data_IF_498376023667
#
_entry.id   IF_498376023667
#
_cell.length_a   1.000
_cell.length_b   1.000
_cell.length_c   1.000
_cell.angle_alpha   90.00
_cell.angle_beta   90.00
_cell.angle_gamma   90.00
#
_symmetry.space_group_name_H-M   'P 1'
#
loop_
_entity.id
_entity.type
_entity.pdbx_description
1 polymer ?
#
# COMPACT_ATOMS: atom_id res chain seq x y z
N UNK A 1 -30.55 48.77 -8.09
CA UNK A 1 -29.46 48.28 -8.62
C UNK A 1 -28.46 47.62 -7.38
N UNK A 2 -28.80 47.75 -6.09
CA UNK A 2 -27.81 47.16 -5.47
C UNK A 2 -27.70 44.89 -4.74
N UNK A 3 -29.39 44.93 -5.39
CA UNK A 3 -29.81 43.58 -4.90
C UNK A 3 -28.97 42.31 -6.42
N UNK A 4 -28.85 42.56 -6.86
CA UNK A 4 -28.22 41.78 -8.91
C UNK A 4 -26.67 41.61 -8.52
N UNK A 5 -26.10 42.35 -7.33
CA UNK A 5 -24.19 42.19 -7.70
C UNK A 5 -24.22 41.24 -6.38
N UNK A 6 -25.01 40.88 -5.42
CA UNK A 6 -25.17 40.45 -4.32
C UNK A 6 -24.83 38.91 -4.50
N UNK A 7 -26.40 38.50 -5.86
CA UNK A 7 -26.35 36.97 -6.16
C UNK A 7 -25.47 37.05 -7.09
N UNK A 8 -24.55 37.52 -8.05
CA UNK A 8 -23.81 37.29 -8.64
C UNK A 8 -22.73 36.73 -7.70
N UNK A 9 -22.03 37.53 -6.64
CA UNK A 9 -20.69 36.83 -5.54
C UNK A 9 -21.24 35.57 -5.02
N UNK A 10 -22.22 35.43 -4.75
CA UNK A 10 -22.26 34.14 -4.32
C UNK A 10 -22.46 32.97 -4.86
N UNK A 11 -23.22 33.36 -6.08
CA UNK A 11 -22.98 32.34 -7.21
C UNK A 11 -21.58 31.98 -7.92
N UNK A 12 -20.44 32.83 -7.92
CA UNK A 12 -19.45 33.30 -8.20
C UNK A 12 -18.83 31.94 -7.11
N UNK A 13 -19.08 32.42 -5.97
CA UNK A 13 -18.31 31.92 -4.65
C UNK A 13 -18.43 29.93 -4.51
N UNK A 14 -20.14 29.55 -5.04
CA UNK A 14 -20.55 28.69 -5.01
C UNK A 14 -20.08 27.73 -6.40
N UNK A 15 -19.58 28.10 -7.15
CA UNK A 15 -18.88 28.00 -8.79
C UNK A 15 -17.43 27.69 -8.39
N UNK A 16 -16.76 28.57 -7.55
CA UNK A 16 -15.29 28.37 -6.93
C UNK A 16 -15.33 27.34 -6.04
N UNK A 17 -16.27 27.19 -5.16
CA UNK A 17 -16.25 25.93 -4.33
C UNK A 17 -16.36 24.91 -4.90
N UNK A 18 -17.04 24.44 -6.06
CA UNK A 18 -17.46 23.44 -7.02
C UNK A 18 -16.25 23.11 -7.83
N UNK A 19 -15.53 23.74 -8.15
CA UNK A 19 -14.54 23.77 -9.43
C UNK A 19 -13.60 23.15 -8.18
N UNK A 20 -12.66 23.39 -6.70
CA UNK A 20 -12.36 23.34 -5.79
C UNK A 20 -12.48 21.38 -5.92
N UNK A 21 -14.09 21.65 -5.30
CA UNK A 21 -14.13 20.24 -4.93
C UNK A 21 -13.86 19.09 -6.03
N UNK A 22 -14.21 19.31 -7.31
CA UNK A 22 -13.77 18.86 -8.29
C UNK A 22 -12.67 18.23 -8.32
N UNK A 23 -11.53 19.29 -8.57
CA UNK A 23 -9.77 19.04 -8.62
C UNK A 23 -9.44 18.11 -7.32
N UNK A 24 -10.16 17.84 -5.84
CA UNK A 24 -9.90 16.63 -5.77
C UNK A 24 -10.42 15.37 -5.56
N UNK A 25 -10.95 14.84 -6.50
CA UNK A 25 -11.59 13.58 -6.78
C UNK A 25 -11.01 13.16 -7.55
N UNK A 26 -9.81 13.76 -8.44
CA UNK A 26 -8.68 12.75 -9.14
C UNK A 26 -7.75 12.25 -8.18
N UNK A 27 -8.05 11.87 -6.95
CA UNK A 27 -6.46 10.94 -6.55
C UNK A 27 -6.39 9.92 -6.94
N UNK A 28 -6.05 9.39 -7.48
CA UNK A 28 -6.25 7.89 -8.53
C UNK A 28 -4.55 7.07 -7.52
N UNK A 29 -5.19 6.46 -6.81
CA UNK A 29 -4.08 5.35 -6.10
C UNK A 29 -4.22 3.94 -7.11
N UNK A 30 -2.64 3.99 -7.70
CA UNK A 30 -2.45 3.11 -8.74
C UNK A 30 -2.90 1.54 -7.56
N UNK A 31 -3.50 0.88 -8.43
CA UNK A 31 -3.91 -0.87 -7.32
C UNK A 31 -2.96 -1.66 -8.02
N UNK A 32 -2.65 -2.25 -7.28
CA UNK A 32 -1.95 -3.76 -8.11
C UNK A 32 -3.03 -4.91 -8.60
N UNK A 33 -2.53 -5.46 -9.44
CA UNK A 33 -3.17 -6.84 -9.98
C UNK A 33 -3.06 -8.16 -9.67
N UNK A 34 -3.99 -8.40 -8.71
CA UNK A 34 -3.82 -9.29 -7.48
C UNK A 34 -4.08 -11.04 -8.34
N UNK A 35 -4.56 -10.58 -10.08
CA UNK A 35 -3.92 -12.17 -10.60
C UNK A 35 -2.89 -12.16 -10.95
N UNK A 36 -1.87 -10.69 -12.10
CA UNK A 36 -0.67 -10.82 -12.02
C UNK A 36 0.82 -10.81 -10.80
N UNK A 37 -0.19 -10.51 -9.75
CA UNK A 37 0.56 -11.06 -8.24
C UNK A 37 0.77 -12.33 -8.31
N UNK A 38 -0.15 -13.59 -8.04
CA UNK A 38 -0.28 -14.85 -7.82
C UNK A 38 0.33 -15.15 -8.92
N UNK A 39 0.62 -14.78 -9.75
CA UNK A 39 1.51 -15.52 -11.29
C UNK A 39 2.96 -15.06 -10.91
N UNK A 40 3.39 -14.10 -10.06
CA UNK A 40 4.87 -13.58 -9.45
C UNK A 40 5.09 -14.15 -8.35
N UNK A 41 3.98 -14.62 -7.63
CA UNK A 41 4.31 -14.82 -7.11
C UNK A 41 4.69 -16.81 -6.85
N UNK A 42 4.74 -17.41 -8.06
CA UNK A 42 5.46 -18.61 -8.30
C UNK A 42 6.76 -18.85 -8.05
N UNK A 43 7.59 -17.55 -8.12
CA UNK A 43 8.83 -17.44 -8.29
C UNK A 43 9.17 -17.94 -6.85
N UNK A 44 8.25 -17.33 -5.54
CA UNK A 44 8.09 -17.38 -4.12
C UNK A 44 8.11 -18.64 -3.25
N UNK A 45 7.09 -19.41 -3.99
CA UNK A 45 5.73 -20.34 -2.90
C UNK A 45 6.86 -21.77 -3.23
N UNK A 46 8.28 -21.48 -3.73
CA UNK A 46 9.03 -22.81 -3.02
C UNK A 46 9.71 -22.43 -1.60
N UNK A 47 10.04 -21.28 -1.14
CA UNK A 47 10.43 -21.08 -0.04
C UNK A 47 9.36 -20.28 1.27
N UNK A 48 8.37 -19.88 0.36
CA UNK A 48 6.87 -18.99 0.85
C UNK A 48 5.51 -19.65 1.20
N UNK A 49 4.70 -19.06 1.76
CA UNK A 49 3.43 -19.58 1.79
C UNK A 49 2.87 -18.16 1.77
N UNK A 50 1.65 -18.31 0.75
CA UNK A 50 1.07 -16.63 1.22
C UNK A 50 -0.51 -16.69 2.26
N UNK A 51 -0.73 -18.55 2.35
CA UNK A 51 -2.09 -19.18 2.55
C UNK A 51 -1.95 -19.69 3.79
N UNK A 52 -0.89 -19.98 4.10
CA UNK A 52 -1.01 -20.76 5.24
C UNK A 52 0.25 -20.36 6.42
N UNK A 53 0.15 -20.74 7.93
CA UNK A 53 0.99 -19.72 9.11
C UNK A 53 2.12 -20.36 8.85
N UNK A 54 2.18 -22.26 8.55
CA UNK A 54 3.50 -22.80 8.20
C UNK A 54 4.69 -22.44 7.61
N UNK A 55 5.77 -21.78 8.49
CA UNK A 55 7.03 -21.59 8.00
C UNK A 55 7.46 -22.69 6.76
N UNK A 56 8.62 -22.36 6.10
CA UNK A 56 8.74 -23.73 5.09
C UNK A 56 10.73 -22.94 4.82
N UNK A 57 11.19 -22.99 3.73
CA UNK A 57 12.45 -22.60 3.72
C UNK A 57 12.48 -21.36 4.52
N UNK A 58 11.34 -20.34 3.63
CA UNK A 58 11.42 -19.13 4.25
C UNK A 58 9.78 -18.90 5.83
N UNK A 59 9.80 -17.77 6.28
CA UNK A 59 8.84 -17.59 6.91
C UNK A 59 7.48 -17.49 6.16
N UNK A 60 6.29 -18.04 6.82
CA UNK A 60 4.88 -17.65 6.12
C UNK A 60 4.71 -16.16 5.75
N UNK A 61 4.09 -15.64 4.85
CA UNK A 61 4.45 -14.17 4.29
C UNK A 61 2.66 -13.94 3.93
N UNK A 62 1.36 -14.81 4.94
CA UNK A 62 0.24 -14.38 5.43
C UNK A 62 0.06 -13.67 6.02
N UNK A 63 -0.45 -12.41 6.23
CA UNK A 63 -0.59 -11.30 6.60
C UNK A 63 0.57 -10.59 6.67
N UNK A 64 1.81 -10.58 5.64
CA UNK A 64 3.07 -9.64 5.65
C UNK A 64 2.73 -8.41 5.34
N UNK A 65 1.48 -8.02 4.84
CA UNK A 65 1.53 -6.08 4.84
C UNK A 65 1.15 -6.05 6.11
N UNK A 66 2.00 -4.45 6.63
CA UNK A 66 1.82 -3.95 8.03
C UNK A 66 2.62 -4.70 8.78
N UNK A 67 3.53 -5.80 8.83
CA UNK A 67 3.79 -6.91 10.15
C UNK A 67 5.28 -6.12 10.01
N UNK A 68 5.83 -5.75 11.31
CA UNK A 68 7.52 -5.67 11.07
C UNK A 68 8.05 -6.92 10.46
N UNK A 69 9.54 -6.34 10.28
CA UNK A 69 10.70 -7.56 9.94
C UNK A 69 10.61 -8.83 10.85
N UNK A 70 11.43 -9.84 10.52
CA UNK A 70 11.62 -10.33 11.40
C UNK A 70 10.76 -11.15 12.78
N UNK A 71 9.12 -10.96 12.48
CA UNK A 71 8.53 -11.18 13.82
C UNK A 71 7.76 -12.54 13.80
N UNK A 72 7.65 -13.41 12.87
CA UNK A 72 6.87 -14.91 12.32
C UNK A 72 8.00 -15.62 12.85
N UNK A 73 6.85 -15.56 14.23
CA UNK A 73 7.19 -16.87 15.50
C UNK A 73 7.86 -18.46 14.94
N UNK A 74 8.82 -19.00 15.48
CA UNK A 74 9.49 -20.43 14.84
C UNK A 74 10.05 -20.39 13.77
N UNK A 75 10.52 -19.08 12.89
CA UNK A 75 11.38 -18.82 11.97
C UNK A 75 12.82 -18.30 12.42
N UNK A 76 14.09 -18.63 12.32
CA UNK A 76 15.20 -18.41 12.28
C UNK A 76 15.81 -17.45 11.51
N UNK A 77 15.31 -15.90 11.45
CA UNK A 77 16.14 -14.76 11.34
C UNK A 77 17.51 -14.38 11.20
N UNK A 78 18.08 -14.03 10.05
CA UNK A 78 19.37 -12.93 9.89
C UNK A 78 19.04 -12.31 11.33
N UNK A 79 20.50 -11.93 11.86
CA UNK A 79 20.62 -10.70 12.91
C UNK A 79 20.23 -9.27 11.89
N UNK A 80 20.96 -9.09 11.14
CA UNK A 80 20.14 -8.42 9.94
C UNK A 80 18.90 -7.94 9.94
N UNK A 81 18.13 -8.76 9.42
CA UNK A 81 16.20 -8.60 9.11
C UNK A 81 16.38 -8.07 10.64
N UNK A 82 16.14 -9.06 11.45
CA UNK A 82 15.78 -8.43 13.35
C UNK A 82 16.36 -6.94 13.86
N UNK A 83 17.18 -6.68 13.51
CA UNK A 83 17.54 -5.14 13.46
C UNK A 83 17.61 -4.19 12.71
N UNK A 84 16.64 -4.85 11.37
CA UNK A 84 16.22 -3.62 10.45
C UNK A 84 15.36 -2.54 10.39
N UNK A 85 14.00 -2.78 11.84
CA UNK A 85 13.02 -1.85 11.71
C UNK A 85 11.91 -1.58 10.87
N UNK A 86 12.02 -2.19 10.22
CA UNK A 86 11.41 -2.51 8.54
C UNK A 86 9.67 -2.79 9.30
N UNK A 87 8.90 -2.19 8.57
CA UNK A 87 7.41 -2.46 8.70
C UNK A 87 6.99 -2.74 6.96
N UNK A 88 6.69 -4.12 6.69
CA UNK A 88 6.22 -4.01 5.66
C UNK A 88 5.48 -3.53 4.89
N UNK A 89 5.67 -2.06 4.73
CA UNK A 89 4.31 -1.91 3.49
C UNK A 89 4.77 -1.76 2.30
N UNK A 90 3.89 -1.05 1.19
CA UNK A 90 4.32 -0.74 -0.22
C UNK A 90 5.66 -0.98 -0.73
N UNK A 91 5.61 0.04 -0.43
CA UNK A 91 7.36 1.16 -0.42
C UNK A 91 8.48 0.32 0.03
N UNK A 92 8.10 -0.77 1.23
CA UNK A 92 9.41 -1.02 1.72
C UNK A 92 9.77 -2.57 1.32
N UNK A 93 8.70 -2.98 0.75
CA UNK A 93 8.35 -4.44 -0.16
C UNK A 93 9.00 -4.19 -1.22
N UNK A 94 8.88 -3.15 -2.19
CA UNK A 94 9.11 -2.99 -3.51
C UNK A 94 10.78 -2.69 -3.26
N UNK A 95 11.50 -1.78 -2.54
CA UNK A 95 12.45 -1.53 -2.30
C UNK A 95 13.53 -3.19 -1.95
N UNK A 96 12.96 -3.90 -0.99
CA UNK A 96 12.91 -5.03 -0.33
C UNK A 96 13.29 -5.83 -1.35
N UNK A 97 12.11 -6.19 -2.76
CA UNK A 97 11.97 -7.36 -3.40
C UNK A 97 13.08 -6.93 -4.97
N UNK A 98 13.66 -6.13 -4.82
CA UNK A 98 14.46 -5.38 -6.31
C UNK A 98 15.87 -6.05 -5.31
N UNK A 99 16.34 -6.43 -4.75
CA UNK A 99 17.43 -7.31 -4.06
C UNK A 99 16.97 -8.23 -2.92
N UNK A 100 16.25 -9.19 -2.50
CA UNK A 100 15.80 -9.61 -1.54
C UNK A 100 16.99 -10.93 -0.98
#
# INVERSE_FOLDING_TARGET
MYTFHHNMKFFKYYLTIFVVIISFANLSFAQGNPIKGERIFNKCKACHSAVDTKNKIGPSLLGVVGRPAGEVTGYKYSKALLSSGIIWNEESLDAYLEKP
#
